data_IF_485982364376
#
_entry.id   IF_485982364376
#
_cell.length_a   1.000
_cell.length_b   1.000
_cell.length_c   1.000
_cell.angle_alpha   90.00
_cell.angle_beta   90.00
_cell.angle_gamma   90.00
#
_symmetry.space_group_name_H-M   'P 1'
#
loop_
_entity.id
_entity.type
_entity.pdbx_description
1 polymer ?
#
# COMPACT_ATOMS: atom_id res chain seq x y z
N UNK A 1 -9.00 -11.93 -43.10
CA UNK A 1 -7.26 -11.45 -43.07
C UNK A 1 -7.26 -11.22 -41.17
N UNK A 2 -6.83 -11.96 -41.12
CA UNK A 2 -6.28 -11.73 -38.91
C UNK A 2 -4.84 -11.03 -39.54
N UNK A 3 -5.36 -9.38 -38.75
CA UNK A 3 -4.21 -9.14 -38.62
C UNK A 3 -3.85 -9.37 -37.34
N UNK A 4 -2.27 -9.78 -37.28
CA UNK A 4 -1.27 -10.47 -36.55
C UNK A 4 -1.50 -9.01 -34.80
N UNK A 5 -1.33 -10.18 -33.74
CA UNK A 5 -1.16 -9.70 -32.67
C UNK A 5 -0.13 -9.21 -32.21
N UNK A 6 0.98 -8.88 -33.23
CA UNK A 6 2.16 -7.93 -32.66
C UNK A 6 1.79 -6.63 -32.08
N UNK A 7 2.04 -6.11 -30.92
CA UNK A 7 1.92 -4.98 -30.45
C UNK A 7 3.43 -4.08 -30.99
N UNK A 8 2.83 -3.14 -31.78
CA UNK A 8 3.95 -1.79 -32.16
C UNK A 8 3.96 -1.04 -31.40
N UNK A 9 5.45 -1.31 -31.12
CA UNK A 9 5.96 -0.02 -29.90
C UNK A 9 6.21 1.26 -30.59
N UNK A 10 5.33 2.01 -29.95
CA UNK A 10 5.08 3.62 -30.19
C UNK A 10 5.92 4.91 -29.95
N UNK A 11 6.34 4.34 -28.71
CA UNK A 11 7.56 5.58 -27.89
C UNK A 11 9.08 3.94 -27.47
N UNK A 12 10.13 4.56 -27.85
CA UNK A 12 11.15 4.05 -27.28
C UNK A 12 12.44 5.10 -27.25
N UNK A 13 13.04 4.80 -26.13
CA UNK A 13 14.48 6.22 -26.31
C UNK A 13 15.88 5.62 -27.85
N UNK A 14 15.40 6.98 -27.75
CA UNK A 14 16.23 7.59 -29.00
C UNK A 14 15.30 7.18 -30.89
N UNK A 15 14.19 7.44 -30.44
CA UNK A 15 13.06 7.29 -31.94
C UNK A 15 12.78 8.98 -32.10
N UNK A 16 12.61 9.62 -30.58
CA UNK A 16 12.30 11.13 -31.18
C UNK A 16 13.50 12.31 -29.97
N UNK A 17 13.36 12.96 -30.42
CA UNK A 17 14.37 14.38 -30.01
C UNK A 17 13.11 14.59 -28.07
N UNK A 18 12.09 14.18 -27.69
CA UNK A 18 11.30 14.48 -26.92
C UNK A 18 11.67 12.73 -26.26
N UNK A 19 11.47 12.67 -25.11
CA UNK A 19 11.74 11.45 -24.17
C UNK A 19 10.19 11.91 -23.06
N UNK A 20 9.02 11.03 -23.65
CA UNK A 20 7.91 10.74 -22.73
C UNK A 20 7.65 9.72 -22.21
N UNK A 21 7.97 9.68 -20.74
CA UNK A 21 7.95 8.98 -19.71
C UNK A 21 6.68 8.70 -18.69
N UNK A 22 6.06 7.68 -18.74
CA UNK A 22 5.04 7.25 -17.69
C UNK A 22 5.46 7.69 -15.93
N UNK A 23 4.81 8.24 -15.47
CA UNK A 23 5.65 7.92 -14.01
C UNK A 23 4.19 7.68 -12.87
N UNK A 24 4.44 6.69 -12.16
CA UNK A 24 3.26 6.37 -11.07
C UNK A 24 4.47 6.67 -9.72
N UNK A 25 3.03 7.27 -8.47
CA UNK A 25 3.75 7.08 -7.24
C UNK A 25 2.61 6.08 -6.53
N UNK A 26 3.37 4.76 -5.82
CA UNK A 26 2.42 4.14 -5.21
C UNK A 26 2.81 4.34 -3.66
N UNK A 27 2.05 4.07 -2.47
CA UNK A 27 2.28 3.67 -1.45
C UNK A 27 2.61 2.52 -1.58
N UNK A 28 4.10 1.77 -0.39
CA UNK A 28 4.56 1.06 -0.16
C UNK A 28 3.86 0.52 1.26
N UNK A 29 4.22 -0.99 1.35
CA UNK A 29 3.64 -1.35 3.06
C UNK A 29 5.33 -2.73 2.97
N UNK A 30 5.66 -3.00 4.28
CA UNK A 30 6.56 -4.18 4.15
C UNK A 30 5.87 -5.45 3.61
N UNK A 31 6.61 -6.36 3.33
CA UNK A 31 6.19 -7.38 2.12
C UNK A 31 5.66 -7.38 1.05
N UNK A 32 5.46 -5.88 0.11
CA UNK A 32 5.62 -5.73 -0.89
C UNK A 32 6.20 -6.47 -2.02
N UNK A 33 6.00 -6.86 -3.21
CA UNK A 33 6.80 -7.37 -4.53
C UNK A 33 6.25 -6.75 -5.39
N UNK A 34 7.24 -6.19 -5.97
CA UNK A 34 7.15 -5.70 -7.47
C UNK A 34 7.70 -6.69 -8.76
N UNK A 35 6.83 -7.04 -9.74
CA UNK A 35 7.74 -7.83 -10.53
C UNK A 35 7.56 -6.66 -11.96
N UNK A 36 8.43 -6.54 -12.64
CA UNK A 36 9.03 -5.51 -13.95
C UNK A 36 9.60 -7.27 -14.51
N UNK A 37 8.60 -7.31 -15.94
CA UNK A 37 9.15 -8.19 -17.09
C UNK A 37 9.30 -7.30 -18.35
N UNK A 38 9.78 -8.17 -19.15
CA UNK A 38 10.19 -8.01 -20.45
C UNK A 38 8.50 -8.89 -21.38
N UNK A 39 8.20 -8.24 -22.86
CA UNK A 39 6.93 -9.12 -23.38
C UNK A 39 7.64 -10.63 -23.48
N UNK A 40 8.85 -11.08 -23.80
CA UNK A 40 9.85 -12.18 -23.76
C UNK A 40 9.04 -13.14 -22.38
N UNK A 41 8.94 -12.59 -21.46
CA UNK A 41 8.05 -13.38 -20.18
C UNK A 41 6.95 -12.79 -20.60
N UNK A 42 5.98 -11.89 -20.45
CA UNK A 42 4.55 -11.72 -19.84
C UNK A 42 3.19 -11.61 -21.00
N UNK A 43 4.08 -11.88 -22.66
CA UNK A 43 3.27 -12.47 -23.54
C UNK A 43 3.04 -13.54 -23.59
N UNK A 44 3.89 -14.80 -23.09
CA UNK A 44 4.05 -16.03 -22.81
C UNK A 44 3.51 -16.66 -21.73
N UNK A 45 3.82 -16.29 -20.90
CA UNK A 45 3.07 -16.63 -19.30
C UNK A 45 2.16 -16.16 -19.01
N UNK A 46 0.80 -16.23 -18.62
CA UNK A 46 -0.43 -16.02 -18.30
C UNK A 46 -0.31 -15.67 -16.93
N UNK A 47 -1.13 -14.32 -16.66
CA UNK A 47 -0.50 -13.54 -15.25
C UNK A 47 -1.10 -14.53 -13.96
N UNK A 48 -2.06 -15.19 -13.87
CA UNK A 48 -2.53 -16.07 -13.13
C UNK A 48 -0.90 -17.06 -12.63
N UNK A 49 -0.67 -17.62 -13.67
CA UNK A 49 0.69 -18.70 -13.32
C UNK A 49 1.44 -17.84 -13.00
N UNK A 50 2.04 -16.50 -13.22
CA UNK A 50 2.84 -15.71 -12.92
C UNK A 50 2.53 -15.31 -11.40
N UNK A 51 1.24 -14.69 -11.21
CA UNK A 51 0.93 -14.58 -9.50
C UNK A 51 1.06 -16.15 -8.87
N UNK A 52 0.91 -17.13 -9.17
CA UNK A 52 0.82 -18.10 -8.62
C UNK A 52 2.73 -18.78 -7.96
N UNK A 53 3.19 -18.41 -9.36
CA UNK A 53 4.73 -18.27 -8.94
C UNK A 53 5.45 -16.93 -8.15
N UNK A 54 4.58 -16.33 -7.82
CA UNK A 54 5.23 -15.17 -6.47
C UNK A 54 4.46 -15.68 -5.50
N UNK A 55 3.49 -16.13 -5.16
CA UNK A 55 2.59 -16.40 -4.02
C UNK A 55 3.23 -17.47 -3.28
N UNK A 56 3.91 -19.02 -4.56
CA UNK A 56 5.09 -19.81 -4.22
C UNK A 56 6.42 -19.68 -3.68
N UNK A 57 6.79 -18.75 -4.17
CA UNK A 57 8.16 -18.21 -4.37
C UNK A 57 8.61 -18.25 -2.88
N UNK A 58 9.14 -19.41 -2.54
CA UNK A 58 9.69 -19.51 -1.20
C UNK A 58 10.75 -18.83 -0.21
N UNK A 59 10.62 -17.53 -0.31
CA UNK A 59 11.30 -15.90 -0.05
C UNK A 59 12.71 -15.83 -0.58
N UNK A 60 12.72 -16.46 -2.20
CA UNK A 60 13.90 -15.92 -2.88
C UNK A 60 13.16 -15.43 -4.06
N UNK A 61 13.51 -14.05 -4.17
CA UNK A 61 13.10 -13.43 -5.53
C UNK A 61 13.70 -13.70 -6.44
N UNK A 62 15.06 -13.91 -6.67
CA UNK A 62 16.00 -14.02 -7.71
C UNK A 62 15.83 -15.65 -8.44
N UNK A 63 15.61 -16.92 -7.57
CA UNK A 63 14.89 -18.24 -7.83
C UNK A 63 13.84 -17.61 -8.43
N UNK A 64 12.67 -17.15 -8.02
CA UNK A 64 11.76 -16.83 -8.69
C UNK A 64 11.53 -16.13 -10.11
N UNK A 65 12.36 -14.82 -10.25
CA UNK A 65 12.23 -14.36 -11.39
C UNK A 65 13.06 -15.47 -12.44
N UNK A 66 14.20 -16.19 -12.31
CA UNK A 66 14.67 -17.00 -12.81
C UNK A 66 13.95 -18.96 -13.45
N UNK A 67 12.76 -18.76 -12.43
CA UNK A 67 12.14 -19.45 -12.96
C UNK A 67 11.04 -19.49 -13.79
N UNK A 68 10.59 -17.49 -13.71
CA UNK A 68 9.92 -17.27 -14.45
C UNK A 68 10.36 -16.97 -15.65
N UNK A 69 11.84 -16.87 -16.24
CA UNK A 69 12.54 -16.73 -17.45
C UNK A 69 12.53 -18.37 -18.23
N UNK A 70 12.73 -18.96 -17.20
CA UNK A 70 13.05 -20.55 -17.94
C UNK A 70 11.02 -21.10 -18.40
N UNK A 71 10.83 -21.01 -17.06
CA UNK A 71 8.97 -21.32 -18.18
C UNK A 71 8.57 -20.76 -19.29
N UNK A 72 8.66 -19.70 -19.28
CA UNK A 72 8.54 -18.58 -20.50
C UNK A 72 9.05 -19.00 -21.48
N UNK A 73 10.61 -19.37 -21.48
CA UNK A 73 11.55 -19.99 -22.51
C UNK A 73 10.65 -21.24 -23.24
N UNK A 74 10.52 -21.55 -21.85
CA UNK A 74 9.83 -23.01 -22.34
C UNK A 74 8.66 -23.25 -22.66
N UNK A 75 7.96 -22.66 -22.58
CA UNK A 75 6.29 -21.87 -23.05
C UNK A 75 6.60 -21.65 -24.63
N UNK A 76 7.87 -21.81 -25.08
CA UNK A 76 8.31 -21.08 -26.39
C UNK A 76 8.53 -19.92 -27.06
N UNK A 77 9.11 -19.22 -25.84
CA UNK A 77 9.15 -17.34 -26.22
C UNK A 77 10.33 -17.43 -27.03
N UNK A 78 9.68 -16.85 -28.09
CA UNK A 78 10.78 -16.47 -29.19
C UNK A 78 11.62 -15.08 -28.79
N UNK A 79 11.48 -14.24 -27.58
CA UNK A 79 11.79 -13.18 -27.27
C UNK A 79 12.87 -12.83 -25.98
N UNK A 80 13.46 -12.04 -26.05
CA UNK A 80 14.84 -12.21 -24.84
C UNK A 80 13.68 -11.85 -23.52
N UNK A 81 13.73 -13.05 -22.49
CA UNK A 81 12.95 -13.14 -21.60
C UNK A 81 14.02 -12.79 -20.23
N UNK A 82 13.03 -11.86 -19.32
CA UNK A 82 13.99 -10.52 -18.28
C UNK A 82 12.68 -10.56 -17.45
N UNK A 83 13.03 -10.75 -16.64
CA UNK A 83 12.36 -10.72 -15.04
C UNK A 83 13.48 -9.79 -13.76
N UNK A 84 12.83 -9.73 -12.99
CA UNK A 84 13.41 -8.37 -12.19
C UNK A 84 12.13 -8.53 -11.01
N UNK A 85 12.64 -9.06 -9.63
CA UNK A 85 11.46 -8.82 -8.55
C UNK A 85 12.36 -8.00 -7.43
N UNK A 86 11.99 -6.69 -7.15
CA UNK A 86 11.64 -5.93 -6.02
C UNK A 86 11.28 -6.61 -4.97
N UNK A 87 11.64 -6.91 -3.52
CA UNK A 87 11.12 -7.10 -2.26
C UNK A 87 11.08 -5.82 -1.28
N UNK A 88 9.86 -5.32 -0.93
CA UNK A 88 9.84 -4.25 0.14
C UNK A 88 10.41 -4.95 1.19
N UNK A 89 11.49 -5.29 2.20
CA UNK A 89 11.88 -6.08 3.00
C UNK A 89 11.59 -5.30 4.40
N UNK A 90 11.79 -3.77 4.56
CA UNK A 90 11.74 -3.10 5.34
C UNK A 90 11.23 -1.01 5.31
N UNK A 91 10.49 -0.77 5.81
CA UNK A 91 10.59 0.78 5.16
C UNK A 91 11.20 1.64 6.60
N UNK A 92 11.41 2.79 5.98
CA UNK A 92 12.14 3.68 7.10
C UNK A 92 10.82 4.02 8.57
N UNK A 93 10.83 4.33 9.62
CA UNK A 93 10.33 4.69 10.65
C UNK A 93 9.74 5.93 9.80
N UNK A 94 7.71 6.27 9.83
CA UNK A 94 7.49 7.05 9.79
C UNK A 94 8.09 8.67 10.16
N UNK A 95 8.54 9.56 9.85
CA UNK A 95 9.04 10.48 10.40
C UNK A 95 7.70 11.30 11.42
N UNK A 96 7.47 11.67 11.98
CA UNK A 96 6.61 12.75 12.92
C UNK A 96 5.80 13.91 11.41
N UNK A 97 6.13 14.14 10.48
CA UNK A 97 5.96 14.68 9.72
C UNK A 97 4.98 13.59 8.36
N UNK A 98 5.16 12.60 8.48
CA UNK A 98 4.35 11.89 8.05
C UNK A 98 3.06 11.05 9.09
N UNK A 99 3.57 11.23 10.39
CA UNK A 99 2.41 11.15 11.21
C UNK A 99 1.54 12.23 11.05
N UNK A 100 2.06 12.84 11.11
CA UNK A 100 1.14 14.29 10.75
C UNK A 100 -0.18 14.39 9.91
N UNK A 101 0.95 13.82 8.76
CA UNK A 101 -0.03 13.80 7.53
C UNK A 101 -1.18 13.02 7.59
N UNK A 102 -0.82 11.95 8.37
CA UNK A 102 -1.71 10.83 8.28
C UNK A 102 -3.49 10.89 9.39
N UNK A 103 -2.72 12.08 10.22
CA UNK A 103 -3.55 12.79 11.79
C UNK A 103 -4.54 13.47 10.82
N UNK A 104 -4.10 14.11 9.67
CA UNK A 104 -5.23 15.47 9.05
C UNK A 104 -6.54 14.29 8.33
N UNK A 105 -5.70 13.06 8.15
CA UNK A 105 -7.34 12.18 7.39
C UNK A 105 -8.08 11.56 8.69
N UNK A 106 -7.98 11.94 9.66
CA UNK A 106 -8.54 11.26 11.00
C UNK A 106 -9.29 12.68 10.72
N UNK A 107 -11.12 12.47 10.92
CA UNK A 107 -11.91 13.00 10.93
C UNK A 107 -12.07 13.49 12.68
N UNK A 108 -11.69 14.21 13.16
CA UNK A 108 -12.17 14.97 14.36
C UNK A 108 -13.73 14.54 14.65
N UNK A 109 -13.99 13.82 15.72
CA UNK A 109 -15.33 13.07 16.07
C UNK A 109 -16.27 14.50 17.04
N UNK A 110 -17.48 14.34 16.12
CA UNK A 110 -18.58 15.61 16.93
C UNK A 110 -17.76 15.56 18.15
N UNK A 111 -18.95 16.44 18.84
CA UNK A 111 -18.87 16.53 20.65
C UNK A 111 -19.58 14.73 20.85
N UNK A 112 -19.38 14.55 21.85
CA UNK A 112 -19.29 13.49 22.05
C UNK A 112 -20.71 13.63 23.36
N UNK A 113 -21.46 12.68 23.56
CA UNK A 113 -22.27 12.71 24.82
C UNK A 113 -21.99 11.48 25.50
N UNK A 114 -22.95 11.58 26.84
CA UNK A 114 -22.58 10.38 27.35
C UNK A 114 -23.22 9.02 27.18
N UNK A 115 -22.50 7.83 27.42
CA UNK A 115 -22.84 6.43 26.75
C UNK A 115 -22.01 6.19 24.94
N UNK A 116 -22.25 7.48 24.84
CA UNK A 116 -20.61 7.50 23.41
C UNK A 116 -19.61 6.22 23.76
N UNK A 117 -18.78 6.32 22.71
CA UNK A 117 -18.18 5.11 22.73
C UNK A 117 -16.91 5.63 21.84
N UNK A 118 -15.51 5.99 21.87
CA UNK A 118 -14.52 6.26 20.96
C UNK A 118 -12.87 5.34 21.39
N UNK A 119 -12.17 5.08 20.42
CA UNK A 119 -11.45 4.19 20.87
C UNK A 119 -11.41 3.42 22.12
N UNK A 120 -12.13 2.60 21.95
CA UNK A 120 -12.29 1.37 23.49
C UNK A 120 -12.88 2.42 24.52
N UNK A 121 -12.72 3.35 24.29
CA UNK A 121 -13.68 4.19 26.13
C UNK A 121 -14.84 4.20 25.63
N UNK A 122 -15.99 4.58 27.26
CA UNK A 122 -17.50 4.93 27.01
C UNK A 122 -17.09 6.07 28.02
N UNK A 123 -17.89 6.89 27.59
CA UNK A 123 -18.11 8.11 28.00
C UNK A 123 -19.26 8.13 28.93
N UNK A 124 -18.81 8.20 30.11
CA UNK A 124 -19.57 8.24 31.55
C UNK A 124 -20.35 9.51 31.82
N UNK A 125 -19.37 10.46 31.51
CA UNK A 125 -19.84 11.87 32.03
C UNK A 125 -19.00 13.05 31.18
N UNK A 126 -19.80 13.99 31.20
CA UNK A 126 -19.13 15.23 30.88
C UNK A 126 -18.67 16.47 31.60
N UNK A 127 -16.99 16.65 31.61
CA UNK A 127 -16.48 17.43 32.61
C UNK A 127 -16.34 18.64 32.52
N UNK A 128 -16.23 19.15 31.20
CA UNK A 128 -15.81 20.76 30.41
C UNK A 128 -16.25 20.39 29.17
N UNK A 129 -17.11 21.48 29.01
CA UNK A 129 -17.41 22.29 27.06
C UNK A 129 -17.01 23.32 27.52
N UNK A 130 -16.14 23.61 26.57
CA UNK A 130 -15.80 25.00 26.23
C UNK A 130 -15.97 25.49 24.36
N UNK A 131 -15.57 26.47 23.98
CA UNK A 131 -15.67 26.60 22.80
C UNK A 131 -14.38 26.18 21.92
N UNK A 132 -13.38 25.48 22.97
CA UNK A 132 -11.92 24.83 22.47
C UNK A 132 -11.81 23.90 22.74
N UNK A 133 -12.10 23.30 23.84
CA UNK A 133 -12.22 21.78 24.16
C UNK A 133 -13.39 21.17 24.82
N UNK A 134 -13.55 19.98 25.04
CA UNK A 134 -14.48 19.04 25.61
C UNK A 134 -13.41 17.84 26.61
N UNK A 135 -13.72 17.60 27.69
CA UNK A 135 -13.00 17.11 28.33
C UNK A 135 -14.24 15.82 29.23
N UNK A 136 -14.17 15.15 28.86
CA UNK A 136 -14.87 13.53 29.27
C UNK A 136 -14.27 12.63 30.21
N UNK A 137 -14.92 12.37 31.08
CA UNK A 137 -15.06 11.33 31.91
C UNK A 137 -15.10 9.97 31.44
N UNK A 138 -14.69 8.89 31.11
CA UNK A 138 -14.69 7.39 30.19
C UNK A 138 -14.28 6.54 31.18
N UNK A 139 -14.72 5.43 30.76
CA UNK A 139 -14.25 3.84 31.23
C UNK A 139 -13.96 3.15 30.22
N UNK A 140 -12.69 2.34 30.62
CA UNK A 140 -11.99 1.51 29.23
C UNK A 140 -13.04 0.28 28.91
N UNK A 141 -13.46 -0.42 27.80
CA UNK A 141 -14.42 -1.37 27.70
C UNK A 141 -13.85 -2.68 27.69
N UNK A 142 -13.40 -3.41 28.86
CA UNK A 142 -12.90 -4.31 28.77
C UNK A 142 -12.18 -4.81 30.28
N UNK A 143 -11.80 -3.71 31.32
CA UNK A 143 -11.00 -3.92 32.18
C UNK A 143 -12.41 -3.42 33.15
N UNK A 144 -13.29 -2.77 32.87
CA UNK A 144 -13.83 -1.60 34.03
C UNK A 144 -13.17 -1.10 34.71
N UNK A 145 -11.94 -0.95 34.64
CA UNK A 145 -11.33 0.73 35.25
C UNK A 145 -11.69 2.06 35.42
N UNK A 146 -11.95 2.62 36.06
CA UNK A 146 -12.18 4.25 36.30
C UNK A 146 -10.86 4.78 35.20
N UNK A 147 -10.35 4.88 34.61
CA UNK A 147 -9.29 5.55 34.25
C UNK A 147 -9.83 7.36 33.68
N UNK A 148 -9.46 7.70 34.70
CA UNK A 148 -9.54 9.66 34.54
C UNK A 148 -8.43 9.66 33.87
N UNK A 149 -8.81 10.36 32.33
CA UNK A 149 -7.80 10.91 31.78
C UNK A 149 -8.19 10.91 30.27
N UNK A 150 -9.40 11.61 30.05
CA UNK A 150 -9.84 11.86 28.86
C UNK A 150 -10.17 13.52 27.84
N UNK A 151 -8.60 13.80 27.74
CA UNK A 151 -9.32 14.92 26.77
C UNK A 151 -8.95 15.23 25.28
N UNK A 152 -10.05 15.52 24.62
CA UNK A 152 -10.59 15.90 23.44
C UNK A 152 -10.39 17.19 23.38
N UNK A 153 -8.74 17.71 22.50
CA UNK A 153 -9.05 18.91 21.77
C UNK A 153 -9.67 19.07 20.77
N UNK A 154 -10.18 20.35 20.36
CA UNK A 154 -10.80 20.59 19.05
C UNK A 154 -9.52 21.83 18.20
N UNK A 155 -8.66 21.88 18.91
CA UNK A 155 -7.52 22.81 18.63
C UNK A 155 -6.81 22.18 17.35
N UNK A 156 -6.51 22.16 16.16
CA UNK A 156 -5.43 21.69 15.16
C UNK A 156 -4.01 22.23 15.99
N UNK A 157 -3.39 21.86 15.99
CA UNK A 157 -1.67 22.54 16.14
C UNK A 157 -1.28 21.20 14.99
#
# INVERSE_FOLDING_TARGET
MSFGTSGYLTRALGIDNRLDVDYQSLSLEAGDLFLLTTGGVHDYLPQDQIAARLEKGDHNPEKTAQTLCQEALNSNSQDNATSLIVSVTELPMKSALDIHKKTLDCAIPPALKVNNTIDGFKVVNMLNESSRSYVYEVIEKGTGDRLWNGYYSLDNF
#
